data_IF_797104795616
#
_entry.id   IF_797104795616
#
_cell.length_a   1.000
_cell.length_b   1.000
_cell.length_c   1.000
_cell.angle_alpha   90.00
_cell.angle_beta   90.00
_cell.angle_gamma   90.00
#
_symmetry.space_group_name_H-M   'P 1'
#
loop_
_entity.id
_entity.type
_entity.pdbx_description
1 polymer ?
#
# COMPACT_ATOMS: atom_id res chain seq x y z
N UNK A 1 12.81 6.59 -12.45
CA UNK A 1 11.56 7.14 -12.44
C UNK A 1 11.41 6.30 -10.95
N UNK A 2 10.10 7.47 -10.15
CA UNK A 2 9.61 5.97 -9.42
C UNK A 2 8.57 5.25 -9.86
N UNK A 3 8.06 4.35 -9.61
CA UNK A 3 7.58 3.16 -9.64
C UNK A 3 6.33 2.62 -8.77
N UNK A 4 5.17 3.18 -8.79
CA UNK A 4 4.52 3.07 -7.55
C UNK A 4 3.80 1.56 -7.51
N UNK A 5 3.65 0.98 -8.84
CA UNK A 5 2.93 -0.17 -9.31
C UNK A 5 3.47 -1.06 -8.58
N UNK A 6 5.04 -1.20 -9.08
CA UNK A 6 5.85 -2.22 -8.28
C UNK A 6 6.56 -2.31 -6.65
N UNK A 7 6.10 -1.04 -6.20
CA UNK A 7 6.08 -0.80 -4.91
C UNK A 7 5.17 -1.54 -4.25
N UNK A 8 3.98 -0.97 -4.22
CA UNK A 8 2.76 -1.80 -3.92
C UNK A 8 2.31 -3.37 -4.27
N UNK A 9 2.42 -3.73 -5.36
CA UNK A 9 3.13 -5.15 -5.61
C UNK A 9 3.56 -5.80 -4.67
N UNK A 10 4.85 -5.19 -4.69
CA UNK A 10 5.76 -6.29 -3.33
C UNK A 10 5.29 -6.28 -1.85
N UNK A 11 4.64 -4.82 -1.89
CA UNK A 11 4.35 -4.85 0.07
C UNK A 11 2.92 -5.60 -0.33
N UNK A 12 1.99 -5.92 -0.97
CA UNK A 12 0.91 -6.83 -0.91
C UNK A 12 1.58 -8.56 -1.09
N UNK A 13 2.31 -8.58 -1.95
CA UNK A 13 3.33 -9.98 -1.69
C UNK A 13 3.88 -10.10 -0.50
N UNK A 14 4.35 -9.54 0.39
CA UNK A 14 5.46 -9.60 1.25
C UNK A 14 4.21 -9.72 2.67
N UNK A 15 3.01 -8.89 2.79
CA UNK A 15 1.84 -9.58 3.37
C UNK A 15 1.32 -11.16 3.57
N UNK A 16 1.10 -11.43 1.75
CA UNK A 16 0.18 -12.57 1.45
C UNK A 16 1.68 -13.88 2.17
N UNK A 17 3.08 -13.53 2.18
CA UNK A 17 4.03 -14.33 1.94
C UNK A 17 3.79 -14.54 3.91
N UNK A 18 3.52 -13.61 4.46
CA UNK A 18 4.01 -13.24 5.43
C UNK A 18 2.56 -14.60 6.61
N UNK A 19 1.63 -14.12 5.98
CA UNK A 19 0.16 -14.77 6.02
C UNK A 19 0.25 -16.46 5.85
N UNK A 20 0.82 -16.73 4.59
CA UNK A 20 0.92 -18.25 4.20
C UNK A 20 1.85 -18.74 4.98
N UNK A 21 3.31 -18.44 5.11
CA UNK A 21 4.49 -19.00 5.84
C UNK A 21 4.25 -19.23 7.43
N UNK A 22 3.86 -18.29 7.93
CA UNK A 22 3.20 -18.31 9.50
C UNK A 22 2.69 -19.81 10.00
N UNK A 23 3.34 -20.68 10.33
CA UNK A 23 3.03 -21.44 10.71
C UNK A 23 2.21 -22.04 12.71
N UNK A 24 3.01 -20.80 13.26
CA UNK A 24 2.92 -20.46 14.98
C UNK A 24 1.52 -19.85 14.87
N UNK A 25 0.58 -19.73 15.72
CA UNK A 25 -0.37 -19.13 15.49
C UNK A 25 -0.43 -17.85 16.44
N UNK A 26 1.18 -17.69 17.03
CA UNK A 26 1.60 -15.89 17.92
C UNK A 26 2.24 -15.67 16.87
N UNK A 27 2.68 -15.70 15.97
CA UNK A 27 3.45 -14.51 15.13
C UNK A 27 2.65 -13.98 14.14
N UNK A 28 2.91 -12.76 15.03
CA UNK A 28 2.33 -11.50 14.13
C UNK A 28 0.84 -11.27 14.98
N UNK A 29 0.12 -9.52 14.72
CA UNK A 29 -1.61 -9.62 14.95
C UNK A 29 -2.31 -10.24 14.26
N UNK A 30 -2.47 -10.44 12.89
CA UNK A 30 -2.81 -11.21 12.18
C UNK A 30 -4.76 -10.23 12.39
N UNK A 31 -4.73 -9.04 12.56
CA UNK A 31 -5.79 -8.14 12.97
C UNK A 31 -6.16 -7.53 12.18
N UNK A 32 -5.27 -6.09 12.31
CA UNK A 32 -4.95 -5.14 11.34
C UNK A 32 -3.38 -5.17 10.38
N UNK A 33 -4.02 -5.08 8.94
CA UNK A 33 -3.30 -5.51 8.01
C UNK A 33 -2.80 -3.71 7.58
N UNK A 34 -1.52 -3.19 7.17
CA UNK A 34 -1.36 -1.63 7.08
C UNK A 34 -0.52 -2.06 5.64
N UNK A 35 -0.63 -0.94 4.82
CA UNK A 35 0.66 -0.46 4.34
C UNK A 35 0.79 0.95 4.48
N UNK A 36 2.16 1.50 5.42
CA UNK A 36 2.73 2.70 4.74
C UNK A 36 3.53 3.47 3.30
N UNK A 37 3.31 4.21 2.89
CA UNK A 37 3.92 4.42 2.06
C UNK A 37 4.07 6.28 1.79
N UNK A 38 5.44 6.50 1.63
CA UNK A 38 5.72 7.59 1.60
C UNK A 38 6.49 7.83 0.73
N UNK A 39 6.48 9.14 -0.11
CA UNK A 39 6.42 9.76 -1.13
C UNK A 39 6.81 10.85 -1.17
N UNK A 40 7.84 11.74 -1.97
CA UNK A 40 7.61 13.08 -2.63
C UNK A 40 6.11 13.79 -3.31
N UNK A 41 5.55 12.63 -4.05
CA UNK A 41 4.16 12.84 -4.21
C UNK A 41 4.94 12.31 -6.07
N UNK A 42 3.39 12.41 -6.73
CA UNK A 42 3.68 11.76 -8.37
C UNK A 42 2.58 11.62 -8.96
N UNK A 43 2.77 11.27 -10.40
CA UNK A 43 0.96 11.37 -10.99
C UNK A 43 0.85 10.22 -11.43
N UNK A 44 1.87 8.43 -10.86
CA UNK A 44 1.48 7.80 -11.48
C UNK A 44 0.71 6.70 -10.57
N UNK A 45 -0.49 6.27 -11.53
CA UNK A 45 -2.04 5.39 -10.81
C UNK A 45 -1.47 3.89 -10.91
N UNK A 46 -1.53 3.48 -9.74
CA UNK A 46 -1.50 2.01 -8.94
C UNK A 46 -2.95 0.90 -9.04
N UNK A 47 -3.80 1.66 -9.91
CA UNK A 47 -5.53 1.30 -9.13
C UNK A 47 -5.51 -0.32 -9.31
N UNK A 48 -5.02 -1.04 -10.68
CA UNK A 48 -5.19 -2.00 -10.91
C UNK A 48 -4.22 -3.34 -10.23
N UNK A 49 -2.99 -2.70 -9.50
CA UNK A 49 -2.35 -3.35 -8.29
C UNK A 49 -3.57 -3.56 -7.10
N UNK A 50 -3.66 -2.27 -7.06
CA UNK A 50 -4.76 -1.95 -5.77
C UNK A 50 -6.04 -2.93 -5.84
N UNK A 51 -6.80 -2.83 -7.23
CA UNK A 51 -7.98 -3.58 -7.44
C UNK A 51 -7.86 -4.85 -7.49
N UNK A 52 -6.82 -5.46 -7.80
CA UNK A 52 -6.10 -7.39 -7.66
C UNK A 52 -5.65 -7.54 -6.46
N UNK A 53 -5.15 -6.97 -5.41
CA UNK A 53 -4.70 -7.11 -4.47
C UNK A 53 -5.78 -6.51 -2.82
N UNK A 54 -6.62 -5.61 -3.19
CA UNK A 54 -7.47 -4.85 -2.46
C UNK A 54 -8.84 -4.68 -2.78
N UNK A 55 -9.36 -5.25 -3.03
CA UNK A 55 -10.58 -5.04 -4.14
C UNK A 55 -11.84 -4.99 -2.74
N UNK A 56 -11.20 -6.29 -1.91
CA UNK A 56 -12.26 -6.38 -0.53
C UNK A 56 -11.78 -5.28 0.51
N UNK A 57 -10.50 -4.47 0.13
CA UNK A 57 -10.55 -3.39 1.46
C UNK A 57 -10.10 -3.80 2.38
N UNK A 58 -9.48 -4.92 2.61
CA UNK A 58 -9.29 -5.76 3.56
C UNK A 58 -7.84 -5.39 4.52
N UNK A 59 -6.98 -4.13 3.97
CA UNK A 59 -5.90 -4.04 4.13
C UNK A 59 -5.22 -2.21 3.78
N UNK A 60 -5.17 -1.79 5.09
CA UNK A 60 -5.55 -0.26 5.33
C UNK A 60 -3.87 0.18 4.48
N UNK A 61 -4.07 1.40 3.54
CA UNK A 61 -3.16 1.82 2.64
C UNK A 61 -3.39 3.80 3.33
N UNK A 62 -2.12 3.75 4.39
CA UNK A 62 -1.68 5.31 4.51
C UNK A 62 -0.88 5.59 3.54
N UNK A 63 -0.95 7.22 3.18
CA UNK A 63 0.08 7.80 2.09
C UNK A 63 0.60 9.20 2.97
N UNK A 64 2.15 8.92 2.72
CA UNK A 64 2.38 10.21 3.36
C UNK A 64 3.32 11.12 1.95
N UNK A 65 2.89 12.08 1.66
CA UNK A 65 3.79 13.23 0.74
C UNK A 65 4.85 13.99 1.66
N UNK A 66 5.73 13.92 1.35
CA UNK A 66 6.96 14.29 2.54
C UNK A 66 8.00 15.41 1.39
N UNK A 67 8.31 16.23 1.76
CA UNK A 67 9.58 17.19 1.41
C UNK A 67 9.08 18.38 1.01
N UNK A 68 10.05 19.06 0.73
CA UNK A 68 9.83 20.78 1.08
C UNK A 68 8.93 21.55 -0.53
N UNK A 69 9.00 20.25 -1.55
CA UNK A 69 8.22 20.58 -3.11
C UNK A 69 7.25 19.54 -3.55
N UNK A 70 6.11 19.71 -3.10
CA UNK A 70 5.47 18.16 -3.42
C UNK A 70 5.31 18.57 -4.67
N UNK A 71 5.34 16.94 -5.63
CA UNK A 71 4.88 16.58 -6.70
C UNK A 71 3.61 16.60 -6.42
N UNK A 72 2.03 16.95 -7.10
CA UNK A 72 0.75 16.58 -7.03
C UNK A 72 1.06 15.72 -6.31
N UNK A 73 0.08 15.66 -5.01
CA UNK A 73 -0.24 14.60 -4.19
C UNK A 73 -2.04 14.20 -4.87
N UNK A 74 -2.30 14.62 -5.44
CA UNK A 74 -3.64 13.73 -5.80
C UNK A 74 -3.57 12.68 -6.20
N UNK A 75 -3.01 11.84 -6.67
CA UNK A 75 -2.97 10.34 -6.80
C UNK A 75 -2.90 9.22 -5.39
N UNK A 76 -1.97 9.99 -4.33
CA UNK A 76 -1.29 9.04 -2.84
C UNK A 76 -2.63 9.73 -2.23
N UNK A 77 -3.50 11.20 -2.29
CA UNK A 77 -4.64 11.14 -1.34
C UNK A 77 -5.95 10.08 -1.91
N UNK A 78 -6.03 9.82 -3.12
CA UNK A 78 -7.19 8.92 -3.61
C UNK A 78 -7.01 7.57 -2.99
N UNK A 79 -5.62 7.52 -3.27
CA UNK A 79 -4.72 6.19 -2.75
C UNK A 79 -5.34 5.78 -1.61
N UNK A 80 -4.99 6.74 -0.68
CA UNK A 80 -5.34 6.69 1.27
C UNK A 80 -7.17 6.61 1.30
N UNK A 81 -7.38 7.33 0.17
CA UNK A 81 -9.12 7.56 0.26
C UNK A 81 -9.85 6.11 0.00
N UNK A 82 -9.12 5.59 -1.47
CA UNK A 82 -10.16 4.73 -1.67
C UNK A 82 -9.69 3.12 -1.11
N UNK A 83 -8.41 3.13 0.09
CA UNK A 83 -8.28 1.53 0.40
C UNK A 83 -8.23 2.05 2.82
N UNK A 84 -9.61 2.04 2.79
CA UNK A 84 -9.77 2.15 4.30
C UNK A 84 -10.24 0.93 4.55
#
# INVERSE_FOLDING_TARGET
>A
MANLSLALKFAFEALAKFKDNSTDPWIGANCNKVIMLFSDGGTEEAWDVLEKYNSDKSIRVFTYAIGPHPVPYATLKEIACSNR
#
